data_IF_555746264065
#
_entry.id   IF_555746264065
#
_cell.length_a   1.000
_cell.length_b   1.000
_cell.length_c   1.000
_cell.angle_alpha   90.00
_cell.angle_beta   90.00
_cell.angle_gamma   90.00
#
_symmetry.space_group_name_H-M   'P 1'
#
loop_
_entity.id
_entity.type
_entity.pdbx_description
1 polymer ?
#
# COMPACT_ATOMS: atom_id res chain seq x y z
N UNK A 1 12.82 -7.75 32.32
CA UNK A 1 12.58 -8.47 30.99
C UNK A 1 12.15 -7.19 29.95
N UNK A 2 13.00 -6.57 29.46
CA UNK A 2 12.67 -5.78 28.54
C UNK A 2 12.22 -6.38 27.24
N UNK A 3 10.94 -5.89 26.53
CA UNK A 3 10.68 -6.48 25.23
C UNK A 3 11.75 -6.15 24.59
N UNK A 4 12.13 -7.16 23.32
CA UNK A 4 13.23 -7.00 22.13
C UNK A 4 12.85 -6.26 21.38
N UNK A 5 11.98 -5.77 21.24
CA UNK A 5 11.81 -5.11 19.84
C UNK A 5 11.38 -3.53 20.30
N UNK A 6 12.36 -2.53 20.18
CA UNK A 6 11.91 -1.28 20.22
C UNK A 6 10.19 -0.74 19.62
N UNK A 7 9.36 -0.63 20.87
CA UNK A 7 8.06 -0.32 20.34
C UNK A 7 8.96 1.29 18.90
N UNK A 8 8.61 0.88 17.95
CA UNK A 8 8.37 2.15 16.91
C UNK A 8 7.11 2.96 17.35
N UNK A 9 6.95 3.73 18.16
CA UNK A 9 6.37 4.89 18.06
C UNK A 9 5.46 5.30 17.21
N UNK A 10 4.10 5.19 16.81
CA UNK A 10 3.96 5.78 15.43
C UNK A 10 3.96 7.03 15.70
N UNK A 11 5.40 7.67 15.69
CA UNK A 11 5.71 9.13 15.81
C UNK A 11 5.13 9.55 13.82
N UNK A 12 4.89 10.53 14.15
CA UNK A 12 4.74 11.16 12.33
C UNK A 12 6.37 11.83 12.18
N UNK A 13 6.53 11.65 11.13
CA UNK A 13 8.01 12.39 11.14
C UNK A 13 7.69 14.07 11.29
N UNK A 14 8.95 14.02 12.10
CA UNK A 14 9.38 15.69 12.77
C UNK A 14 9.39 16.62 11.81
N UNK A 15 9.24 18.09 11.75
CA UNK A 15 9.42 18.83 11.35
C UNK A 15 10.60 19.13 10.74
N UNK A 16 11.69 18.88 11.51
CA UNK A 16 13.31 18.60 10.97
C UNK A 16 13.55 17.78 9.68
N UNK A 17 12.32 16.87 9.79
CA UNK A 17 12.57 15.45 9.06
C UNK A 17 11.79 16.10 7.99
N UNK A 18 10.76 16.85 7.75
CA UNK A 18 10.02 17.49 6.69
C UNK A 18 11.08 18.40 6.19
N UNK A 19 11.49 19.15 6.69
CA UNK A 19 12.44 20.33 6.18
C UNK A 19 13.83 20.39 5.81
N UNK A 20 14.35 18.64 6.14
CA UNK A 20 14.61 17.91 5.21
C UNK A 20 15.38 17.28 4.04
N UNK A 21 13.67 16.97 4.13
CA UNK A 21 13.45 16.04 2.82
C UNK A 21 13.00 17.16 1.31
N UNK A 22 12.52 18.57 1.99
CA UNK A 22 12.05 19.34 1.01
C UNK A 22 13.16 20.35 0.69
N UNK A 23 14.20 20.36 1.84
CA UNK A 23 15.44 21.05 1.28
C UNK A 23 15.70 21.19 -0.42
N UNK A 24 15.72 22.54 -0.75
CA UNK A 24 16.07 22.96 -1.98
C UNK A 24 17.49 22.24 -3.17
N UNK A 25 18.82 22.06 -1.58
CA UNK A 25 19.88 21.25 -2.43
C UNK A 25 19.56 19.96 -2.78
N UNK A 26 18.73 19.68 -2.13
CA UNK A 26 18.35 17.95 -2.05
C UNK A 26 17.98 17.99 -3.54
N UNK A 27 16.74 18.41 -3.77
CA UNK A 27 16.01 18.52 -4.86
C UNK A 27 17.04 18.85 -5.91
N UNK A 28 17.56 20.02 -5.91
CA UNK A 28 19.07 20.44 -7.07
C UNK A 28 19.99 18.93 -7.00
N UNK A 29 20.42 18.52 -6.45
CA UNK A 29 21.32 17.45 -6.72
C UNK A 29 20.60 16.21 -7.02
N UNK A 30 19.34 15.84 -7.38
CA UNK A 30 18.77 14.82 -7.04
C UNK A 30 18.22 15.05 -8.95
N UNK A 31 18.19 16.17 -9.32
CA UNK A 31 17.83 16.51 -10.42
C UNK A 31 18.64 16.57 -11.30
N UNK A 32 19.99 17.01 -11.08
CA UNK A 32 21.40 17.02 -11.64
C UNK A 32 21.93 15.65 -11.61
N UNK A 33 21.43 14.64 -11.01
CA UNK A 33 21.91 12.94 -10.79
C UNK A 33 20.84 12.79 -11.89
N UNK A 34 19.41 12.71 -11.69
CA UNK A 34 18.52 12.96 -12.69
C UNK A 34 18.77 12.81 -14.62
N UNK A 35 19.32 14.03 -14.48
CA UNK A 35 19.54 14.43 -15.65
C UNK A 35 20.99 13.66 -16.47
N UNK A 36 21.72 13.34 -16.27
CA UNK A 36 22.38 12.60 -16.55
C UNK A 36 22.19 11.45 -16.55
N UNK A 37 21.36 10.71 -15.72
CA UNK A 37 20.68 8.93 -15.74
C UNK A 37 20.03 9.24 -16.96
N UNK A 38 19.18 10.19 -17.50
CA UNK A 38 18.37 10.42 -18.49
C UNK A 38 19.00 10.62 -19.79
N UNK A 39 20.36 11.55 -19.88
CA UNK A 39 21.24 12.10 -20.95
C UNK A 39 22.03 10.51 -21.44
N UNK A 40 22.21 9.80 -20.59
CA UNK A 40 22.59 8.24 -20.74
C UNK A 40 21.70 7.29 -21.31
N UNK A 41 20.72 7.10 -21.63
CA UNK A 41 19.46 6.47 -22.07
C UNK A 41 19.02 6.70 -23.10
N UNK A 42 18.97 6.10 -24.46
CA UNK A 42 18.26 6.23 -25.81
C UNK A 42 16.41 6.29 -25.67
N UNK A 43 15.57 6.74 -26.46
CA UNK A 43 14.35 7.42 -26.49
C UNK A 43 13.87 5.68 -26.74
N UNK A 44 14.41 5.06 -26.68
CA UNK A 44 13.88 3.61 -26.74
C UNK A 44 13.93 3.17 -25.38
N UNK A 45 15.29 3.26 -24.80
CA UNK A 45 15.40 2.74 -23.34
C UNK A 45 14.01 3.44 -22.66
N UNK A 46 14.35 4.92 -22.53
CA UNK A 46 13.27 5.65 -22.23
C UNK A 46 12.14 5.12 -21.92
N UNK A 47 11.54 5.13 -22.85
CA UNK A 47 9.90 4.51 -22.96
C UNK A 47 9.45 3.16 -22.57
N UNK A 48 10.73 2.67 -22.68
CA UNK A 48 10.46 1.14 -21.89
C UNK A 48 10.36 1.12 -20.58
N UNK A 49 11.42 1.93 -20.22
CA UNK A 49 11.31 2.01 -18.85
C UNK A 49 11.01 2.82 -17.92
N UNK A 50 9.78 3.57 -18.81
CA UNK A 50 8.78 4.33 -18.54
C UNK A 50 7.69 3.28 -18.31
N UNK A 51 7.40 2.32 -19.40
CA UNK A 51 5.90 1.68 -19.69
C UNK A 51 6.35 0.56 -18.57
N UNK A 52 7.30 -0.04 -17.94
CA UNK A 52 7.81 -0.99 -16.85
C UNK A 52 7.35 -0.55 -15.63
N UNK A 53 7.92 0.41 -15.51
CA UNK A 53 7.63 1.55 -14.24
C UNK A 53 5.81 2.46 -13.74
N UNK A 54 5.31 1.85 -15.26
CA UNK A 54 3.72 2.34 -15.03
C UNK A 54 3.02 0.87 -14.95
N UNK A 55 3.81 0.16 -15.07
CA UNK A 55 2.44 -1.99 -15.37
C UNK A 55 3.29 -2.60 -14.87
N UNK A 56 4.56 -2.34 -14.31
CA UNK A 56 5.07 -3.69 -13.32
C UNK A 56 5.58 -3.06 -12.19
N UNK A 57 4.83 -3.38 -11.09
CA UNK A 57 5.03 -3.19 -10.03
C UNK A 57 6.03 -3.60 -9.02
N UNK A 58 7.00 -4.75 -9.20
CA UNK A 58 8.21 -5.23 -8.94
C UNK A 58 9.10 -4.30 -9.61
N UNK A 59 8.89 -4.13 -10.96
CA UNK A 59 10.21 -3.53 -11.42
C UNK A 59 10.17 -2.13 -10.46
N UNK A 60 9.30 -1.48 -10.59
CA UNK A 60 9.03 0.06 -10.08
C UNK A 60 9.32 0.25 -9.11
N UNK A 61 9.08 -1.18 -7.63
CA UNK A 61 9.47 -1.24 -6.41
C UNK A 61 10.81 -1.59 -6.66
N UNK A 62 11.40 -1.91 -7.12
CA UNK A 62 12.66 -2.76 -6.79
C UNK A 62 13.87 -1.67 -7.42
N UNK A 63 13.65 -1.86 -8.81
CA UNK A 63 14.30 -1.46 -9.85
C UNK A 63 14.89 0.68 -9.76
N UNK A 64 13.46 1.10 -9.72
CA UNK A 64 12.85 2.65 -9.69
C UNK A 64 13.27 2.98 -8.22
N UNK A 65 12.26 2.68 -7.11
CA UNK A 65 12.35 3.16 -5.91
C UNK A 65 13.46 2.57 -5.14
N UNK A 66 14.13 1.55 -4.99
CA UNK A 66 15.29 0.72 -4.39
C UNK A 66 14.57 0.41 -3.67
N UNK A 67 13.58 -0.20 -3.62
CA UNK A 67 13.49 -1.41 -2.33
C UNK A 67 14.29 -2.50 -2.65
N UNK A 68 16.33 -3.12 -2.05
CA UNK A 68 16.46 -4.18 -2.60
C UNK A 68 15.94 -5.33 -1.99
N UNK A 69 15.30 -5.39 -0.76
CA UNK A 69 15.67 -6.39 -0.12
C UNK A 69 14.21 -7.14 -1.03
N UNK A 70 13.22 -6.63 -1.36
CA UNK A 70 12.19 -7.48 -2.11
C UNK A 70 12.70 -8.73 -3.20
N UNK A 71 12.23 -9.49 -3.10
CA UNK A 71 12.36 -10.65 -3.59
C UNK A 71 11.28 -11.24 -5.17
N UNK A 72 12.18 -11.97 -5.78
CA UNK A 72 11.00 -12.60 -7.40
C UNK A 72 10.24 -13.05 -6.62
N UNK A 73 10.75 -14.51 -5.76
CA UNK A 73 9.95 -15.74 -6.00
C UNK A 73 8.69 -15.39 -4.74
N UNK A 74 8.81 -14.28 -3.95
CA UNK A 74 7.43 -14.26 -2.89
C UNK A 74 6.94 -13.06 -3.68
N UNK A 75 7.66 -11.53 -3.55
CA UNK A 75 6.97 -10.51 -3.58
C UNK A 75 6.58 -10.30 -5.13
N UNK A 76 7.19 -10.76 -6.25
CA UNK A 76 7.43 -10.47 -7.92
C UNK A 76 5.96 -11.43 -7.85
N UNK A 77 5.74 -12.34 -7.21
CA UNK A 77 4.21 -13.31 -7.52
C UNK A 77 3.27 -12.04 -6.80
N UNK A 78 3.65 -11.89 -5.71
CA UNK A 78 2.37 -10.37 -4.72
C UNK A 78 2.17 -9.17 -6.04
N UNK A 79 3.43 -8.78 -6.56
CA UNK A 79 3.27 -7.73 -7.70
C UNK A 79 2.21 -8.30 -9.15
N UNK A 80 2.56 -9.02 -9.88
CA UNK A 80 2.30 -9.75 -10.82
C UNK A 80 0.83 -10.13 -10.49
N UNK A 81 0.20 -10.56 -9.28
CA UNK A 81 -1.39 -10.13 -9.06
C UNK A 81 -1.56 -9.15 -8.93
N UNK A 82 -1.19 -8.18 -8.21
CA UNK A 82 -1.14 -6.73 -8.26
C UNK A 82 -1.91 -5.95 -9.81
N UNK A 83 -0.80 -6.62 -10.53
CA UNK A 83 -0.72 -5.83 -12.02
C UNK A 83 -1.88 -6.93 -12.80
N UNK A 84 -2.03 -7.92 -12.64
CA UNK A 84 -2.89 -8.69 -13.17
C UNK A 84 -4.06 -8.04 -13.14
N UNK A 85 -4.65 -7.91 -11.74
CA UNK A 85 -6.09 -7.91 -11.43
C UNK A 85 -6.38 -6.23 -11.71
N UNK A 86 -5.28 -5.33 -11.37
CA UNK A 86 -5.51 -4.37 -11.85
C UNK A 86 -6.18 -3.71 -13.21
N UNK A 87 -5.93 -4.90 -14.34
CA UNK A 87 -6.16 -4.44 -15.62
C UNK A 87 -7.73 -5.83 -15.59
N UNK A 88 -8.08 -6.47 -14.65
CA UNK A 88 -9.15 -7.50 -14.87
C UNK A 88 -10.29 -7.00 -15.53
N UNK A 89 -11.16 -7.53 -16.03
CA UNK A 89 -12.29 -7.13 -16.21
C UNK A 89 -13.15 -8.47 -16.01
N UNK A 90 -14.44 -8.15 -15.68
CA UNK A 90 -15.60 -8.73 -15.29
C UNK A 90 -16.04 -9.76 -16.63
N UNK A 91 -16.77 -11.23 -16.34
CA UNK A 91 -17.02 -12.06 -17.40
C UNK A 91 -18.24 -12.31 -16.96
N UNK A 92 -19.10 -12.21 -18.52
CA UNK A 92 -20.64 -12.45 -17.79
C UNK A 92 -20.60 -14.70 -18.58
N UNK A 93 -21.66 -15.20 -18.18
CA UNK A 93 -22.25 -16.37 -18.19
C UNK A 93 -21.55 -17.69 -19.11
N UNK A 94 -21.63 -16.78 -20.51
CA UNK A 94 -21.10 -17.09 -21.83
C UNK A 94 -18.98 -16.74 -21.50
N UNK A 95 -18.84 -15.87 -20.78
CA UNK A 95 -17.29 -15.89 -21.08
C UNK A 95 -16.55 -14.54 -21.54
N UNK A 96 -17.38 -13.76 -22.01
CA UNK A 96 -17.18 -12.77 -22.88
C UNK A 96 -17.32 -11.64 -21.84
N UNK A 97 -15.90 -10.65 -22.02
CA UNK A 97 -15.71 -9.44 -21.41
C UNK A 97 -16.17 -8.02 -21.23
N UNK A 98 -17.29 -8.25 -20.06
CA UNK A 98 -17.48 -6.90 -19.51
C UNK A 98 -16.76 -5.69 -19.71
N UNK A 99 -17.22 -4.39 -19.62
CA UNK A 99 -17.06 -3.02 -19.55
C UNK A 99 -16.68 -3.17 -18.22
N UNK A 100 -17.54 -3.85 -16.87
CA UNK A 100 -16.66 -3.50 -15.53
C UNK A 100 -15.91 -4.37 -15.17
N UNK A 101 -15.04 -3.19 -14.87
CA UNK A 101 -13.28 -4.05 -13.87
C UNK A 101 -13.89 -5.15 -12.49
N UNK A 102 -13.13 -6.19 -12.40
CA UNK A 102 -13.64 -7.21 -11.77
C UNK A 102 -12.73 -6.82 -10.79
N UNK A 103 -12.24 -5.78 -10.18
CA UNK A 103 -12.05 -5.42 -8.62
C UNK A 103 -12.27 -4.02 -8.27
N UNK A 104 -13.35 -3.60 -7.48
CA UNK A 104 -13.51 -2.20 -7.03
C UNK A 104 -13.00 -2.28 -5.32
N UNK A 105 -13.33 -3.29 -5.15
CA UNK A 105 -12.77 -3.67 -3.44
C UNK A 105 -11.86 -4.31 -3.51
N UNK A 106 -10.59 -4.53 -2.82
CA UNK A 106 -9.36 -5.31 -2.53
C UNK A 106 -9.32 -5.36 -1.64
N UNK A 107 -8.63 -6.55 -1.15
CA UNK A 107 -8.08 -7.03 0.45
C UNK A 107 -6.67 -7.69 0.18
N UNK A 108 -5.61 -7.14 0.58
CA UNK A 108 -4.29 -8.22 0.76
C UNK A 108 -3.91 -8.37 2.23
N UNK A 109 -3.83 -9.40 2.97
CA UNK A 109 -3.57 -9.97 3.93
C UNK A 109 -2.08 -10.84 3.72
N UNK A 110 -1.14 -10.04 4.28
CA UNK A 110 0.15 -10.38 4.61
C UNK A 110 0.41 -10.81 5.60
N UNK A 111 1.37 -11.73 6.12
CA UNK A 111 1.90 -12.06 7.61
C UNK A 111 2.76 -10.57 7.82
N UNK A 112 2.94 -10.58 9.40
CA UNK A 112 3.89 -8.90 9.84
C UNK A 112 4.92 -9.44 8.76
N UNK A 113 6.00 -8.37 8.73
CA UNK A 113 7.27 -7.75 7.67
C UNK A 113 7.37 -8.46 6.87
N UNK A 114 6.07 -8.71 5.69
CA UNK A 114 6.48 -8.97 4.46
C UNK A 114 6.26 -8.31 3.10
N UNK A 115 6.70 -7.02 4.06
CA UNK A 115 6.80 -5.47 2.91
C UNK A 115 5.58 -5.16 1.88
N UNK A 116 4.28 -5.69 3.08
CA UNK A 116 3.27 -5.66 2.37
C UNK A 116 3.00 -3.67 1.65
N UNK A 117 3.22 -3.41 2.71
CA UNK A 117 2.91 -1.49 3.10
C UNK A 117 4.12 -1.28 1.72
N UNK A 118 5.18 -1.57 1.66
CA UNK A 118 6.16 -0.69 0.82
C UNK A 118 5.60 -1.50 -0.37
N UNK A 119 5.62 -2.13 -0.53
CA UNK A 119 4.43 -2.74 -2.01
C UNK A 119 3.28 -1.87 -2.41
N UNK A 120 2.32 -2.39 -1.68
CA UNK A 120 0.76 -2.05 -1.72
C UNK A 120 0.49 -0.40 -1.88
N UNK A 121 1.41 0.17 -0.75
CA UNK A 121 0.38 1.52 -0.61
C UNK A 121 1.86 2.58 -0.52
N UNK A 122 3.07 2.09 -0.84
CA UNK A 122 3.73 3.34 -0.97
C UNK A 122 4.01 3.21 -2.84
N UNK A 123 4.69 2.04 -3.05
CA UNK A 123 5.14 1.87 -4.36
C UNK A 123 3.40 1.76 -5.55
N UNK A 124 3.13 1.39 -4.82
CA UNK A 124 1.59 0.94 -5.51
C UNK A 124 0.55 2.61 -5.55
N UNK A 125 0.74 3.72 -5.08
CA UNK A 125 0.57 4.36 -4.74
C UNK A 125 1.45 5.69 -5.78
N UNK A 126 2.65 5.72 -5.83
CA UNK A 126 3.61 6.06 -6.96
C UNK A 126 2.89 5.57 -8.23
N UNK A 127 3.01 4.32 -8.33
CA UNK A 127 2.56 4.05 -9.65
C UNK A 127 1.03 4.44 -9.76
N UNK A 128 0.20 4.65 -8.96
CA UNK A 128 -1.20 5.30 -9.96
C UNK A 128 -0.89 6.55 -10.16
N UNK A 129 0.37 7.37 -9.74
CA UNK A 129 0.15 8.92 -9.81
C UNK A 129 0.77 9.09 -10.97
N UNK A 130 2.00 8.17 -11.62
CA UNK A 130 2.58 8.17 -12.66
C UNK A 130 1.96 8.63 -14.18
N UNK A 131 2.21 9.49 -14.68
CA UNK A 131 1.65 9.25 -16.04
C UNK A 131 1.44 7.88 -17.26
N UNK A 132 -0.07 8.03 -17.88
CA UNK A 132 -0.13 6.83 -18.30
C UNK A 132 0.21 7.05 -19.86
N UNK A 133 1.51 6.51 -19.42
CA UNK A 133 2.63 6.62 -20.53
C UNK A 133 2.13 6.04 -22.06
N UNK A 134 1.86 4.36 -21.52
CA UNK A 134 0.84 3.31 -21.91
C UNK A 134 -0.23 3.55 -23.24
N UNK A 135 -0.86 4.49 -22.99
CA UNK A 135 -1.93 4.72 -23.37
C UNK A 135 -3.21 3.37 -22.84
N UNK A 136 -2.85 2.72 -22.70
CA UNK A 136 -3.90 0.89 -22.25
C UNK A 136 -4.45 1.31 -20.37
N UNK A 137 -3.54 2.24 -19.72
CA UNK A 137 -4.35 1.72 -18.34
C UNK A 137 -5.63 2.10 -18.29
N UNK A 138 -6.31 1.70 -17.49
CA UNK A 138 -7.91 2.15 -16.88
C UNK A 138 -7.90 2.66 -15.65
N UNK A 139 -9.50 3.44 -15.56
CA UNK A 139 -9.12 4.46 -14.31
C UNK A 139 -9.27 3.58 -13.03
N UNK A 140 -8.57 4.28 -11.87
CA UNK A 140 -7.96 5.49 -12.06
C UNK A 140 -6.68 5.46 -12.25
N UNK A 141 -5.74 4.22 -13.06
CA UNK A 141 -4.62 4.42 -13.30
C UNK A 141 -4.30 5.07 -14.70
N UNK A 142 -5.35 5.71 -15.18
CA UNK A 142 -5.21 5.85 -16.57
C UNK A 142 -5.08 7.71 -16.03
N UNK A 143 -5.21 8.27 -14.74
CA UNK A 143 -5.52 9.49 -14.43
C UNK A 143 -4.19 10.34 -13.98
N UNK A 144 -2.76 9.47 -13.99
CA UNK A 144 -2.05 10.22 -14.25
C UNK A 144 -1.61 11.00 -12.69
N UNK A 145 -1.23 12.09 -12.61
CA UNK A 145 -1.19 13.57 -11.02
C UNK A 145 -2.49 13.56 -10.98
N UNK A 146 -3.22 14.07 -11.64
CA UNK A 146 -5.10 14.38 -11.50
C UNK A 146 -5.69 13.19 -10.36
N UNK A 147 -5.04 11.68 -10.43
CA UNK A 147 -5.37 11.04 -9.37
C UNK A 147 -5.65 11.93 -7.95
N UNK A 148 -6.87 11.60 -7.50
CA UNK A 148 -6.89 11.53 -5.85
C UNK A 148 -6.58 10.67 -4.96
N UNK A 149 -5.96 10.46 -4.29
CA UNK A 149 -5.89 9.34 -3.51
C UNK A 149 -6.00 9.32 -2.07
N UNK A 150 -6.52 8.92 -1.37
CA UNK A 150 -6.58 8.88 0.11
C UNK A 150 -5.79 7.61 0.84
N UNK A 151 -4.44 8.07 1.54
CA UNK A 151 -3.59 7.32 2.47
C UNK A 151 -4.39 7.24 4.22
N UNK A 152 -4.71 6.10 3.99
CA UNK A 152 -5.81 5.79 5.55
C UNK A 152 -4.54 4.28 6.77
N UNK A 153 -5.00 4.98 7.53
CA UNK A 153 -3.87 3.95 8.37
C UNK A 153 -4.75 4.10 10.31
N UNK A 154 -4.22 3.27 10.91
CA UNK A 154 -4.77 2.75 12.37
C UNK A 154 -4.83 4.54 12.71
N UNK A 155 -3.36 4.80 13.08
CA UNK A 155 -3.50 6.29 13.48
C UNK A 155 -2.64 6.72 12.16
N UNK A 156 -3.31 7.91 12.21
CA UNK A 156 -2.89 9.41 11.11
C UNK A 156 -1.75 8.97 11.13
N UNK A 157 -0.59 9.60 12.15
CA UNK A 157 0.42 9.29 11.62
C UNK A 157 1.66 8.61 11.54
N UNK A 158 0.55 7.42 10.84
CA UNK A 158 0.95 6.18 10.30
C UNK A 158 0.95 6.70 8.78
N UNK A 159 -0.14 6.84 8.38
CA UNK A 159 -0.61 7.88 6.92
C UNK A 159 0.73 8.53 6.41
N UNK A 160 1.07 9.12 7.64
CA UNK A 160 1.76 10.60 7.39
C UNK A 160 3.11 10.30 6.88
N UNK A 161 3.87 8.94 7.83
CA UNK A 161 4.78 8.19 7.12
C UNK A 161 4.50 7.59 5.64
N UNK A 162 3.49 6.98 5.41
CA UNK A 162 3.86 6.67 3.86
C UNK A 162 3.89 7.98 2.97
N UNK A 163 3.05 8.65 3.59
CA UNK A 163 3.24 10.07 2.42
C UNK A 163 4.44 10.77 2.10
N UNK A 164 5.34 10.66 4.08
CA UNK A 164 6.22 11.03 3.61
C UNK A 164 7.63 10.30 2.72
N UNK A 165 7.64 9.13 2.72
CA UNK A 165 8.01 8.23 1.79
C UNK A 165 8.14 8.65 0.54
N UNK A 166 6.78 8.68 -0.23
CA UNK A 166 6.29 8.66 -1.31
C UNK A 166 6.78 10.73 -1.76
N UNK A 167 6.79 11.05 -0.65
CA UNK A 167 7.49 12.95 -1.13
C UNK A 167 8.60 12.24 -1.54
N UNK A 168 9.24 11.62 -0.50
CA UNK A 168 10.49 11.35 -0.97
C UNK A 168 11.28 10.84 -2.04
N UNK A 169 10.20 10.31 -3.30
CA UNK A 169 10.52 9.73 -4.13
C UNK A 169 10.24 10.84 -5.37
N UNK A 170 9.63 11.25 -5.75
CA UNK A 170 8.74 12.29 -6.26
C UNK A 170 9.88 14.02 -6.41
N UNK A 171 10.67 13.97 -5.13
CA UNK A 171 11.28 14.91 -4.84
C UNK A 171 13.15 14.55 -4.67
N UNK A 172 13.23 13.54 -4.63
CA UNK A 172 14.62 13.23 -4.42
C UNK A 172 14.98 12.05 -4.72
N UNK A 173 14.22 10.75 -5.40
CA UNK A 173 14.88 9.90 -6.16
C UNK A 173 15.13 10.19 -7.81
N UNK A 174 16.50 9.87 -7.96
CA UNK A 174 17.00 10.22 -9.52
C UNK A 174 16.87 9.77 -10.40
N UNK A 175 16.21 8.65 -9.94
CA UNK A 175 15.59 7.46 -10.93
C UNK A 175 14.31 7.75 -11.34
N UNK A 176 13.69 8.08 -10.12
CA UNK A 176 11.86 8.26 -10.86
C UNK A 176 12.08 9.89 -11.64
N UNK A 177 12.61 10.84 -10.97
CA UNK A 177 12.77 12.37 -11.40
C UNK A 177 12.79 12.15 -13.15
N UNK A 178 14.74 10.89 -13.33
CA UNK A 178 15.03 10.76 -14.75
C UNK A 178 13.60 10.78 -15.70
N UNK A 179 13.28 9.52 -15.25
CA UNK A 179 11.93 9.00 -16.22
C UNK A 179 10.55 9.98 -15.98
N UNK A 180 10.36 10.71 -15.19
CA UNK A 180 9.19 10.93 -15.06
C UNK A 180 9.54 12.68 -14.23
N UNK A 181 10.12 13.64 -15.27
CA UNK A 181 9.80 14.84 -14.59
C UNK A 181 9.23 15.42 -14.15
N UNK A 182 7.89 15.29 -15.73
CA UNK A 182 6.67 16.44 -15.34
C UNK A 182 6.22 16.08 -13.89
N UNK A 183 5.91 14.73 -12.37
CA UNK A 183 5.46 14.52 -11.72
C UNK A 183 6.67 15.36 -10.38
N UNK A 184 7.63 16.07 -10.87
CA UNK A 184 8.19 16.73 -9.28
C UNK A 184 7.22 17.79 -9.11
N UNK A 185 6.58 17.85 -8.14
CA UNK A 185 6.32 19.56 -7.48
C UNK A 185 7.01 20.32 -7.23
N UNK A 186 6.86 21.38 -7.61
CA UNK A 186 7.32 22.95 -7.54
C UNK A 186 6.86 23.15 -5.97
N UNK A 187 7.86 23.27 -4.36
CA UNK A 187 6.81 23.85 -2.97
C UNK A 187 6.28 24.64 -3.36
N UNK A 188 6.92 25.75 -4.36
CA UNK A 188 6.34 27.43 -4.44
C UNK A 188 4.88 27.31 -5.02
N UNK A 189 4.65 26.25 -5.53
CA UNK A 189 3.14 26.25 -6.46
C UNK A 189 1.99 24.85 -6.01
N UNK A 190 2.88 23.78 -5.52
CA UNK A 190 1.82 23.00 -5.49
C UNK A 190 1.74 22.80 -3.68
N UNK A 191 1.00 22.00 -2.96
CA UNK A 191 0.52 22.18 -1.28
C UNK A 191 1.80 20.25 -1.54
N UNK A 192 2.37 20.51 -0.43
CA UNK A 192 3.59 20.20 0.05
C UNK A 192 3.72 20.30 1.56
N UNK A 193 3.24 18.81 2.41
CA UNK A 193 2.91 19.27 3.42
C UNK A 193 2.60 17.60 4.44
N UNK A 194 2.82 17.71 5.49
CA UNK A 194 2.67 16.71 6.60
C UNK A 194 1.22 15.68 6.28
N UNK A 195 0.56 15.85 5.46
CA UNK A 195 -0.97 15.45 5.70
C UNK A 195 -1.56 15.15 3.98
N UNK A 196 -0.75 16.26 3.23
CA UNK A 196 -1.28 16.23 1.72
C UNK A 196 0.35 16.52 0.85
N UNK A 197 0.08 15.72 -0.46
CA UNK A 197 1.04 16.35 -1.57
C UNK A 197 0.30 16.09 -2.91
N UNK A 198 0.56 17.54 -3.22
CA UNK A 198 0.11 17.62 -4.57
C UNK A 198 1.07 17.59 -5.55
N UNK A 199 1.18 16.97 -6.71
CA UNK A 199 1.85 16.66 -7.74
C UNK A 199 1.24 18.12 -8.64
N UNK A 200 2.22 18.06 -9.98
CA UNK A 200 2.00 18.91 -11.06
C UNK A 200 0.52 18.39 -11.62
N UNK A 201 -0.23 18.96 -11.96
CA UNK A 201 -1.25 18.20 -12.65
C UNK A 201 -2.16 19.20 -13.44
N UNK A 202 -3.64 18.52 -14.59
CA UNK A 202 -3.89 19.35 -15.83
C UNK A 202 -5.18 20.33 -14.94
N UNK A 203 -5.93 19.57 -13.77
CA UNK A 203 -7.25 19.95 -12.96
C UNK A 203 -6.94 21.00 -12.13
N UNK A 204 -7.91 21.49 -11.04
CA UNK A 204 -7.88 22.21 -10.08
C UNK A 204 -9.38 21.36 -9.21
N UNK A 205 -8.66 20.73 -8.03
CA UNK A 205 -9.23 20.03 -7.16
C UNK A 205 -9.00 20.92 -5.69
N UNK A 206 -10.30 19.94 -4.95
CA UNK A 206 -9.69 20.60 -3.46
C UNK A 206 -9.18 19.90 -2.94
N UNK A 207 -9.28 18.32 -3.54
CA UNK A 207 -8.47 17.20 -3.06
C UNK A 207 -7.12 17.58 -3.80
N UNK A 208 -5.81 17.10 -2.85
CA UNK A 208 -4.51 17.02 -3.36
C UNK A 208 -4.33 15.44 -4.04
N UNK A 209 -2.79 15.05 -4.28
CA UNK A 209 -2.93 14.00 -5.18
C UNK A 209 -2.89 13.12 -4.52
N UNK A 210 -2.30 13.32 -3.48
CA UNK A 210 -2.34 12.08 -2.08
C UNK A 210 -2.58 13.19 -1.18
N UNK A 211 -3.41 12.07 -0.30
CA UNK A 211 -3.84 12.92 1.42
C UNK A 211 -3.86 11.86 1.96
N UNK A 212 -4.56 12.07 3.30
CA UNK A 212 -3.98 11.30 4.73
C UNK A 212 -4.75 11.06 5.91
N UNK A 213 -5.60 10.18 6.62
CA UNK A 213 -6.02 10.28 7.36
C UNK A 213 -6.01 8.92 8.41
N UNK A 214 -6.05 8.69 9.66
CA UNK A 214 -6.48 7.97 10.60
C UNK A 214 -7.95 8.10 10.99
N UNK A 215 -7.91 6.83 11.48
CA UNK A 215 -9.58 5.88 11.48
C UNK A 215 -9.96 6.52 12.85
N UNK A 216 -11.06 7.11 12.18
CA UNK A 216 -11.84 7.77 13.23
C UNK A 216 -11.94 9.40 12.20
N UNK A 217 -10.58 9.91 11.52
CA UNK A 217 -10.98 11.27 10.99
C UNK A 217 -12.29 11.38 10.05
N UNK A 218 -12.04 12.91 10.12
CA UNK A 218 -13.84 13.02 9.19
C UNK A 218 -13.11 13.95 8.20
N UNK A 219 -13.49 13.47 6.68
CA UNK A 219 -12.91 13.87 4.99
C UNK A 219 -14.34 14.56 4.74
N UNK A 220 -14.90 15.10 5.63
CA UNK A 220 -16.24 15.82 5.65
C UNK A 220 -15.97 16.12 3.94
N UNK A 221 -16.21 16.42 2.98
CA UNK A 221 -16.69 17.43 1.21
C UNK A 221 -15.25 16.89 0.53
N UNK A 222 -14.63 16.25 0.96
CA UNK A 222 -13.42 15.53 0.61
C UNK A 222 -13.93 14.26 -0.39
N UNK A 223 -13.43 13.90 -1.69
CA UNK A 223 -13.94 12.67 -2.63
C UNK A 223 -12.20 12.60 -3.63
N UNK A 224 -12.60 11.15 -3.42
CA UNK A 224 -11.23 10.40 -3.74
C UNK A 224 -11.20 9.02 -4.81
N UNK A 225 -10.72 9.05 -6.05
CA UNK A 225 -10.44 8.45 -7.06
C UNK A 225 -10.36 6.88 -6.54
N UNK A 226 -9.25 6.78 -5.36
CA UNK A 226 -8.82 6.01 -4.93
C UNK A 226 -8.75 5.98 -3.79
N UNK A 227 -9.27 5.04 -2.78
CA UNK A 227 -8.63 4.64 -1.73
C UNK A 227 -7.71 3.48 -0.98
N UNK A 228 -6.52 4.25 0.11
CA UNK A 228 -5.37 2.55 0.71
C UNK A 228 -6.25 2.92 1.97
N UNK A 229 -6.58 1.69 2.48
CA UNK A 229 -6.52 1.88 3.73
C UNK A 229 -5.27 0.56 4.22
N UNK A 230 -4.30 0.82 5.04
CA UNK A 230 -3.28 0.03 5.51
C UNK A 230 -2.95 -0.44 6.81
N UNK A 231 -3.06 -1.39 7.76
CA UNK A 231 -3.00 -1.97 9.38
C UNK A 231 -3.73 -0.67 9.90
N UNK A 232 -5.44 -0.53 9.36
CA UNK A 232 -6.04 0.37 10.21
C UNK A 232 -7.03 -0.57 11.56
N UNK A 233 -6.57 -1.45 11.63
CA UNK A 233 -6.99 -2.81 13.52
C UNK A 233 -5.51 -2.56 14.09
N UNK A 234 -5.55 -2.84 14.85
CA UNK A 234 -4.39 -2.77 16.00
C UNK A 234 -4.96 -3.17 17.59
N UNK A 235 -3.49 -2.76 18.25
CA UNK A 235 -4.42 -3.91 20.12
C UNK A 235 -5.09 -2.84 20.87
N UNK A 236 -5.89 -1.56 19.76
CA UNK A 236 -7.08 -0.42 20.84
C UNK A 236 -8.28 -1.52 19.92
N UNK A 237 -8.22 -1.78 19.39
CA UNK A 237 -9.86 -2.08 18.35
C UNK A 237 -9.74 -3.38 19.06
N UNK A 238 -8.46 -4.11 19.24
CA UNK A 238 -8.36 -5.77 19.28
C UNK A 238 -9.17 -6.16 20.92
N UNK A 239 -8.51 -5.20 21.63
CA UNK A 239 -8.75 -5.17 23.18
C UNK A 239 -10.00 -4.20 24.07
N UNK A 240 -10.76 -3.15 23.22
CA UNK A 240 -11.72 -2.52 23.10
C UNK A 240 -12.94 -2.95 21.90
N UNK A 241 -13.95 -3.44 22.71
CA UNK A 241 -14.93 -3.65 21.60
C UNK A 241 -16.08 -2.30 21.21
N UNK A 242 -15.54 -1.11 22.15
CA UNK A 242 -15.75 0.44 21.60
C UNK A 242 -15.54 0.83 21.16
N UNK A 243 -13.72 0.92 20.51
CA UNK A 243 -13.15 1.13 19.94
C UNK A 243 -13.06 -0.09 18.27
N UNK A 244 -13.12 -1.11 18.35
CA UNK A 244 -13.36 -1.75 17.35
C UNK A 244 -15.08 -1.46 16.73
N UNK A 245 -16.00 -1.30 17.64
CA UNK A 245 -17.25 -0.68 16.68
C UNK A 245 -17.33 0.79 16.30
N UNK A 246 -16.22 1.39 16.85
CA UNK A 246 -16.47 2.51 16.00
C UNK A 246 -15.85 2.94 14.69
N UNK A 247 -14.53 1.81 15.09
CA UNK A 247 -13.47 1.43 13.63
C UNK A 247 -14.27 0.62 12.27
N UNK A 248 -15.15 -0.32 13.12
CA UNK A 248 -15.83 -1.25 12.06
C UNK A 248 -17.15 0.05 11.45
N UNK A 249 -17.97 1.01 12.04
CA UNK A 249 -18.89 2.15 11.81
C UNK A 249 -17.87 3.12 11.09
N UNK A 250 -16.56 3.80 11.19
CA UNK A 250 -16.02 4.57 10.14
C UNK A 250 -15.67 3.72 8.69
N UNK A 251 -15.39 2.54 8.94
CA UNK A 251 -14.83 1.62 7.50
C UNK A 251 -16.45 1.75 6.90
N UNK A 252 -17.36 1.05 7.36
CA UNK A 252 -18.65 1.41 6.98
C UNK A 252 -18.69 2.57 6.04
N UNK A 253 -18.60 3.27 6.80
CA UNK A 253 -18.93 5.19 6.21
C UNK A 253 -17.67 5.10 4.91
N UNK A 254 -16.54 5.16 5.25
CA UNK A 254 -15.37 5.39 3.79
C UNK A 254 -15.53 4.89 2.31
N UNK A 255 -16.73 4.17 2.01
CA UNK A 255 -17.02 4.63 0.56
C UNK A 255 -17.97 6.08 0.47
N UNK A 256 -18.41 6.21 1.72
CA UNK A 256 -18.95 8.06 1.19
C UNK A 256 -17.72 9.06 0.68
N UNK A 257 -16.81 8.68 1.02
CA UNK A 257 -15.47 9.12 0.24
C UNK A 257 -14.97 9.19 -0.75
N UNK A 258 -15.79 7.96 -1.70
CA UNK A 258 -15.59 8.05 -3.00
C UNK A 258 -16.22 8.90 -4.11
N UNK A 259 -15.73 9.28 -5.28
CA UNK A 259 -16.53 10.15 -5.84
C UNK A 259 -17.31 9.43 -6.71
N UNK A 260 -17.19 8.53 -7.21
CA UNK A 260 -18.19 7.43 -8.11
C UNK A 260 -18.05 6.23 -7.59
N UNK A 261 -19.25 5.39 -6.82
CA UNK A 261 -18.98 4.21 -6.18
C UNK A 261 -19.42 3.08 -7.06
N UNK A 262 -19.05 3.40 -8.56
CA UNK A 262 -19.12 2.45 -9.71
C UNK A 262 -17.88 2.23 -10.63
N UNK A 263 -17.19 3.38 -10.34
CA UNK A 263 -15.70 2.71 -10.96
C UNK A 263 -14.57 3.18 -10.22
N UNK A 264 -14.73 4.05 -8.29
CA UNK A 264 -13.89 4.20 -7.84
C UNK A 264 -13.26 2.56 -6.79
N UNK A 265 -12.25 3.16 -6.05
CA UNK A 265 -11.50 2.02 -5.61
C UNK A 265 -11.18 2.11 -4.49
N UNK A 266 -11.23 0.91 -3.51
CA UNK A 266 -10.73 0.33 -2.36
C UNK A 266 -10.07 -0.58 -1.99
N UNK A 267 -8.75 -0.35 -1.41
CA UNK A 267 -8.01 -1.30 -1.35
C UNK A 267 -8.05 -1.41 0.22
N UNK A 268 -7.73 -2.24 0.37
CA UNK A 268 -7.49 -2.48 1.88
C UNK A 268 -5.96 -3.83 2.71
N UNK A 269 -5.15 -3.13 3.44
CA UNK A 269 -3.74 -4.33 3.98
C UNK A 269 -3.54 -4.00 4.83
N UNK A 270 -3.36 -5.53 5.35
CA UNK A 270 -3.65 -5.64 6.81
C UNK A 270 -2.62 -6.69 7.07
N UNK A 271 -2.74 -6.87 8.59
CA UNK A 271 -2.54 -8.47 8.89
C UNK A 271 -3.77 -8.90 9.98
N UNK A 272 -4.25 -9.95 9.90
CA UNK A 272 -5.68 -10.56 10.94
C UNK A 272 -5.24 -10.23 12.28
N UNK A 273 -6.19 -9.71 13.29
CA UNK A 273 -5.44 -9.45 14.87
C UNK A 273 -6.86 -10.56 15.25
N UNK A 274 -8.20 -10.84 14.98
CA UNK A 274 -9.19 -11.12 15.73
C UNK A 274 -9.95 -11.61 14.59
N UNK A 275 -11.19 -12.84 14.96
CA UNK A 275 -12.24 -13.31 14.63
C UNK A 275 -13.29 -12.36 13.88
N UNK A 276 -13.16 -11.56 14.73
CA UNK A 276 -13.83 -10.21 14.28
C UNK A 276 -13.59 -8.79 14.39
N UNK A 277 -12.19 -9.35 13.71
CA UNK A 277 -11.68 -7.91 13.23
C UNK A 277 -12.53 -7.14 11.89
N UNK A 278 -12.06 -5.49 11.23
CA UNK A 278 -12.24 -5.46 10.08
C UNK A 278 -12.13 -6.12 9.01
N UNK A 279 -10.89 -6.96 8.90
CA UNK A 279 -11.07 -7.55 7.47
C UNK A 279 -12.22 -8.29 7.42
N UNK A 280 -12.37 -9.28 8.98
CA UNK A 280 -13.64 -10.18 8.91
C UNK A 280 -14.65 -9.47 8.46
N UNK A 281 -15.15 -8.37 8.95
CA UNK A 281 -16.55 -7.55 8.75
C UNK A 281 -16.02 -7.71 6.88
N UNK A 282 -14.97 -6.95 6.25
CA UNK A 282 -14.89 -6.66 5.14
C UNK A 282 -15.27 -8.16 4.56
N UNK A 283 -14.49 -8.75 4.79
CA UNK A 283 -15.40 -10.27 4.12
C UNK A 283 -16.46 -10.83 3.63
N UNK A 284 -17.25 -10.57 4.79
CA UNK A 284 -18.80 -10.75 5.23
C UNK A 284 -19.11 -9.67 4.47
N UNK A 285 -19.49 -8.61 4.21
CA UNK A 285 -19.95 -7.62 3.72
C UNK A 285 -19.82 -7.29 1.78
N UNK A 286 -18.56 -7.24 1.69
CA UNK A 286 -18.40 -7.07 0.10
C UNK A 286 -18.38 -8.65 -0.22
N UNK A 287 -18.35 -9.83 0.15
CA UNK A 287 -18.46 -10.95 -0.33
C UNK A 287 -17.85 -11.49 -1.73
N UNK A 288 -18.83 -11.85 -2.47
CA UNK A 288 -18.47 -12.06 -3.77
C UNK A 288 -17.36 -11.16 -4.26
N UNK A 289 -17.90 -9.85 -4.47
CA UNK A 289 -17.03 -8.62 -5.39
C UNK A 289 -15.76 -8.12 -4.28
N UNK A 290 -15.54 -9.00 -3.23
CA UNK A 290 -13.97 -8.90 -2.30
C UNK A 290 -12.63 -9.78 -3.03
N UNK A 291 -11.73 -8.98 -3.95
CA UNK A 291 -10.81 -9.81 -4.39
C UNK A 291 -9.68 -9.74 -3.51
N UNK A 292 -9.33 -11.16 -2.91
CA UNK A 292 -8.23 -11.51 -1.81
C UNK A 292 -7.52 -11.69 -2.37
N UNK A 293 -6.07 -11.65 -1.85
CA UNK A 293 -4.89 -12.23 -1.20
C UNK A 293 -4.15 -12.34 -0.70
N UNK A 294 -4.26 -13.32 0.13
CA UNK A 294 -4.13 -13.23 1.77
C UNK A 294 -2.39 -14.74 1.72
N UNK A 295 -1.96 -14.77 2.32
CA UNK A 295 -0.66 -15.19 2.26
C UNK A 295 -0.59 -15.65 3.65
N UNK A 296 -0.03 -17.08 3.93
CA UNK A 296 1.06 -16.95 5.57
C UNK A 296 2.37 -16.98 5.22
N UNK A 297 2.82 -17.35 6.50
CA UNK A 297 4.28 -17.12 6.71
C UNK A 297 4.85 -18.42 5.58
N UNK A 298 4.34 -19.43 6.40
CA UNK A 298 4.50 -20.67 5.92
C UNK A 298 3.43 -21.26 5.22
N UNK A 299 3.37 -21.99 3.99
CA UNK A 299 2.21 -22.53 3.16
C UNK A 299 2.58 -23.84 3.07
N UNK A 300 1.87 -24.81 2.64
CA UNK A 300 2.17 -26.29 2.31
C UNK A 300 2.67 -26.47 0.92
N UNK A 301 3.97 -26.63 0.70
CA UNK A 301 4.32 -27.47 -0.46
C UNK A 301 4.03 -28.50 -0.78
N UNK A 302 3.50 -29.15 -1.67
CA UNK A 302 2.91 -30.41 -2.40
C UNK A 302 4.36 -31.38 -2.66
N UNK A 303 5.19 -30.60 -3.21
CA UNK A 303 6.59 -31.17 -3.52
C UNK A 303 7.14 -31.98 -2.03
N UNK A 304 7.50 -30.67 -1.65
CA UNK A 304 8.44 -31.66 -0.61
C UNK A 304 7.50 -32.44 1.01
N UNK A 305 6.24 -31.78 0.71
CA UNK A 305 5.26 -32.38 1.99
C UNK A 305 5.08 -32.00 3.26
N UNK A 306 6.08 -30.62 3.17
CA UNK A 306 5.80 -29.62 4.20
C UNK A 306 5.47 -28.40 4.44
N UNK A 307 4.97 -27.76 5.63
CA UNK A 307 4.86 -26.18 5.10
C UNK A 307 6.36 -25.78 5.49
N UNK A 308 6.44 -24.47 4.64
CA UNK A 308 7.41 -23.99 4.51
C UNK A 308 7.69 -22.25 4.07
N UNK A 309 8.61 -21.34 4.58
CA UNK A 309 8.34 -19.92 4.60
C UNK A 309 8.31 -19.64 3.04
N UNK A 310 7.47 -18.97 3.10
CA UNK A 310 7.15 -18.17 2.23
C UNK A 310 8.10 -17.05 1.47
N UNK A 311 9.04 -16.85 2.21
CA UNK A 311 9.57 -15.67 2.20
C UNK A 311 10.89 -15.90 3.09
N UNK A 312 11.91 -16.91 3.24
CA UNK A 312 13.27 -17.76 4.05
C UNK A 312 14.14 -16.79 4.20
N UNK A 313 13.91 -15.54 3.01
CA UNK A 313 15.32 -14.92 3.51
C UNK A 313 15.14 -13.66 4.39
N UNK A 314 13.74 -13.54 5.11
CA UNK A 314 13.48 -12.59 6.03
C UNK A 314 13.33 -13.54 7.33
N UNK A 315 12.11 -15.13 7.05
CA UNK A 315 11.71 -15.86 7.75
C UNK A 315 12.48 -17.08 7.52
N UNK A 316 13.73 -17.07 7.99
CA UNK A 316 14.33 -18.81 8.28
C UNK A 316 13.68 -20.02 9.33
N UNK A 317 13.52 -21.00 9.04
CA UNK A 317 12.68 -21.85 9.73
C UNK A 317 13.30 -21.65 11.05
N UNK A 318 14.41 -21.67 11.96
CA UNK A 318 14.83 -21.40 13.00
C UNK A 318 14.20 -19.96 13.85
N UNK A 319 14.03 -18.91 12.52
CA UNK A 319 13.28 -17.88 13.35
C UNK A 319 12.18 -17.84 13.78
N UNK A 320 11.03 -19.08 12.99
CA UNK A 320 10.15 -18.95 13.48
C UNK A 320 9.36 -19.77 14.71
N UNK A 321 10.21 -20.33 15.08
CA UNK A 321 10.29 -20.79 16.35
C UNK A 321 9.84 -20.36 17.39
N UNK A 322 10.70 -18.68 17.39
CA UNK A 322 10.17 -18.22 18.67
C UNK A 322 9.07 -17.53 18.52
N UNK A 323 8.47 -17.40 17.55
CA UNK A 323 7.49 -16.62 16.68
C UNK A 323 5.93 -17.24 17.43
N UNK A 324 5.99 -18.60 17.12
CA UNK A 324 5.30 -20.08 17.62
C UNK A 324 5.03 -20.05 19.01
N UNK A 325 6.31 -19.46 19.69
CA UNK A 325 5.84 -19.19 21.33
C UNK A 325 4.28 -19.10 21.79
N UNK A 326 4.06 -17.77 21.09
CA UNK A 326 2.91 -16.95 21.28
C UNK A 326 1.93 -17.12 20.22
N UNK A 327 1.03 -18.54 20.77
CA UNK A 327 0.04 -19.05 19.83
C UNK A 327 -0.92 -17.91 19.22
N UNK A 328 -1.15 -17.25 19.74
CA UNK A 328 -2.18 -15.93 19.62
C UNK A 328 -2.13 -15.15 18.51
N UNK A 329 -0.79 -14.57 18.75
CA UNK A 329 0.39 -13.67 17.22
C UNK A 329 0.37 -14.48 16.48
N UNK A 330 1.23 -15.49 16.84
CA UNK A 330 1.25 -16.33 15.74
C UNK A 330 0.18 -17.04 14.45
N UNK A 331 -1.11 -17.35 15.07
CA UNK A 331 -2.43 -17.36 14.65
C UNK A 331 -2.74 -16.51 13.60
N UNK A 332 -3.08 -15.20 14.78
CA UNK A 332 -3.53 -14.08 14.20
C UNK A 332 -2.39 -13.46 13.02
N UNK A 333 -0.89 -12.94 13.50
CA UNK A 333 -0.01 -12.38 12.73
C UNK A 333 0.58 -12.67 11.75
N UNK A 334 0.97 -14.30 11.50
CA UNK A 334 1.65 -14.80 10.48
C UNK A 334 0.86 -15.94 10.36
N UNK A 335 0.24 -16.36 11.02
CA UNK A 335 -0.80 -17.80 9.74
C UNK A 335 -2.04 -16.47 8.96
N UNK A 336 -2.11 -15.41 9.41
CA UNK A 336 -3.80 -15.23 8.90
C UNK A 336 -4.72 -15.57 9.30
N UNK A 337 -4.95 -16.61 10.32
CA UNK A 337 -6.15 -17.18 10.68
C UNK A 337 -6.19 -17.29 12.13
N UNK A 338 -6.83 -16.05 12.46
CA UNK A 338 -7.22 -16.28 14.10
C UNK A 338 -8.06 -17.15 14.54
N UNK A 339 -8.03 -17.42 16.01
CA UNK A 339 -9.00 -18.67 16.27
C UNK A 339 -9.54 -18.46 17.78
N UNK A 340 -10.64 -18.20 18.15
CA UNK A 340 -11.01 -18.06 19.52
C UNK A 340 -10.56 -19.07 20.48
N UNK A 341 -10.12 -18.64 21.70
CA UNK A 341 -10.03 -20.06 22.84
C UNK A 341 -8.40 -19.77 22.94
N UNK A 342 -7.47 -19.48 22.39
CA UNK A 342 -6.00 -19.93 22.66
C UNK A 342 -5.47 -19.17 23.88
N UNK A 343 -5.92 -19.01 25.09
CA UNK A 343 -5.27 -18.74 26.16
C UNK A 343 -5.46 -20.03 26.64
N UNK A 344 -3.68 -20.04 27.41
CA UNK A 344 -3.30 -20.97 27.98
C UNK A 344 -3.76 -20.37 29.49
N UNK A 345 -4.61 -20.89 30.48
CA UNK A 345 -4.08 -21.01 32.06
C UNK A 345 -2.72 -21.66 32.33
N UNK A 346 -1.76 -21.21 32.19
CA UNK A 346 -0.86 -21.90 33.37
C UNK A 346 -1.44 -22.49 34.95
N UNK A 347 -1.66 -23.37 35.14
CA UNK A 347 -2.37 -23.62 36.15
C UNK A 347 -1.30 -23.65 37.25
N UNK A 348 -0.81 -23.26 37.98
CA UNK A 348 0.09 -22.89 38.93
C UNK A 348 0.33 -24.53 39.74
#
# INVERSE_FOLDING_TARGET
METPYPEFKDLAPSDEEWEALLNPNRLDRAQEEAKKRRDALDEDDLRELKFLAKTDTFFLSYSILGYTKLTTKFHGHFCSWLDKTRNQRKVDEEGEKLEELLWLYRMTLLARSHFKSTIKTITGSVQAALPDVTGKEIYPFNLGTDIRLLLGHEAHAGSQRFLYEITGHFTGNPKLIALFPECVPNPRVQRINKSELELPRSSFWAEPTFDTIGVGGRSQGRHYDYIKLDDIFGDKARDSRVEREALIQWFDNIQSFLVNLKTDHLDVVGTRWSVDDVYAHMMNIYGDKLIKYIRRVEEFNPESGKAEPVFPEHFPPESLDILRKNKRVWAAQYANDPHEGLAEFELA
#
